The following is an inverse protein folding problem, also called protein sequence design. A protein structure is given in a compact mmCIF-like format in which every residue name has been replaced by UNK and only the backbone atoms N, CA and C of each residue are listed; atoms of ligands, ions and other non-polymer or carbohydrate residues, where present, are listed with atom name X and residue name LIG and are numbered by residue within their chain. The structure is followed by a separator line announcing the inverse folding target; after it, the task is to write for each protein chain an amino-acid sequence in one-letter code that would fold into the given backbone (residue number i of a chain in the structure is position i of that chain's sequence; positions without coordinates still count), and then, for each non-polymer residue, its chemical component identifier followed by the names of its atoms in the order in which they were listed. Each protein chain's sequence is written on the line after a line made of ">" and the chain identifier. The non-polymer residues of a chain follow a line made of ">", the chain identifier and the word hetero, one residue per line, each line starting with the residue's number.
data_IF_317773864970
#
_entry.id   IF_317773864970
#
_cell.length_a   1.000
_cell.length_b   1.000
_cell.length_c   1.000
_cell.angle_alpha   90.00
_cell.angle_beta   90.00
_cell.angle_gamma   90.00
#
_symmetry.space_group_name_H-M   'P 1'
#
loop_
_entity.id
_entity.type
_entity.pdbx_description
1 polymer ?
#
# COMPACT_ATOMS: atom_id res chain seq x y z
N UNK A 1 -31.71 64.70 -25.45
CA UNK A 1 -32.49 64.41 -26.06
C UNK A 1 -32.65 63.31 -27.12
N UNK A 2 -33.62 62.63 -25.96
CA UNK A 2 -34.80 62.31 -26.52
C UNK A 2 -35.29 60.87 -27.21
N UNK A 3 -35.58 60.21 -26.60
CA UNK A 3 -36.17 58.70 -27.35
C UNK A 3 -37.69 59.31 -27.91
N UNK A 4 -38.17 58.48 -29.24
CA UNK A 4 -38.43 57.27 -28.80
C UNK A 4 -39.24 55.72 -29.87
N UNK A 5 -38.98 54.58 -29.57
CA UNK A 5 -40.34 54.10 -29.05
C UNK A 5 -40.73 53.54 -30.81
N UNK A 6 -41.61 52.35 -30.39
CA UNK A 6 -42.41 51.72 -31.05
C UNK A 6 -43.02 52.11 -32.87
N UNK A 7 -42.96 51.02 -33.12
CA UNK A 7 -44.24 50.75 -34.09
C UNK A 7 -43.90 50.01 -35.63
N UNK A 8 -44.14 48.93 -35.63
CA UNK A 8 -44.87 48.44 -37.20
C UNK A 8 -44.95 46.95 -36.48
N UNK A 9 -46.07 46.85 -35.91
CA UNK A 9 -47.46 46.21 -36.20
C UNK A 9 -48.10 46.62 -37.34
N UNK A 10 -48.19 45.99 -38.53
CA UNK A 10 -49.36 45.92 -39.43
C UNK A 10 -49.41 44.58 -40.46
N UNK A 11 -50.34 44.82 -40.90
CA UNK A 11 -50.82 43.62 -42.02
C UNK A 11 -50.66 41.82 -41.98
N UNK A 12 -51.73 41.24 -41.06
CA UNK A 12 -52.86 41.24 -42.11
C UNK A 12 -53.95 40.70 -41.26
N UNK A 13 -55.10 41.37 -41.27
CA UNK A 13 -56.80 41.24 -40.74
C UNK A 13 -57.33 40.91 -42.02
N UNK A 14 -58.28 39.87 -41.50
CA UNK A 14 -59.55 39.70 -42.06
C UNK A 14 -59.80 38.43 -43.13
N UNK A 15 -60.36 37.19 -42.45
CA UNK A 15 -61.90 36.59 -43.48
C UNK A 15 -61.99 35.56 -42.11
N UNK A 16 -62.65 35.64 -41.11
CA UNK A 16 -64.46 35.37 -41.44
C UNK A 16 -64.74 33.96 -40.96
N UNK A 17 -65.43 33.83 -39.79
CA UNK A 17 -66.58 31.83 -39.61
C UNK A 17 -65.87 30.99 -39.06
N UNK A 18 -66.35 30.70 -37.98
CA UNK A 18 -67.00 29.80 -37.12
C UNK A 18 -65.81 28.90 -36.44
N UNK A 19 -66.28 28.44 -35.24
CA UNK A 19 -66.24 27.18 -34.60
C UNK A 19 -64.48 26.75 -34.17
N UNK A 20 -64.05 27.11 -33.25
CA UNK A 20 -63.23 26.33 -32.24
C UNK A 20 -62.51 26.66 -31.50
N UNK A 21 -62.07 26.63 -30.24
CA UNK A 21 -61.52 26.75 -29.22
C UNK A 21 -60.28 26.41 -29.27
N UNK A 22 -59.20 26.87 -29.98
CA UNK A 22 -58.34 26.70 -29.92
C UNK A 22 -57.39 27.61 -28.64
N UNK A 23 -57.09 26.98 -27.49
CA UNK A 23 -56.60 26.83 -26.26
C UNK A 23 -55.24 27.34 -27.16
N UNK A 24 -54.47 28.23 -26.66
CA UNK A 24 -52.95 28.46 -26.93
C UNK A 24 -52.39 28.08 -25.46
N UNK A 25 -51.08 26.86 -25.70
CA UNK A 25 -50.89 26.41 -24.40
C UNK A 25 -50.01 27.25 -23.84
N UNK A 26 -50.11 27.50 -22.85
CA UNK A 26 -48.96 28.47 -22.05
C UNK A 26 -47.65 27.86 -22.49
N UNK A 27 -46.48 28.90 -23.11
CA UNK A 27 -45.04 28.28 -23.26
C UNK A 27 -44.38 27.90 -21.75
N UNK A 28 -43.70 26.71 -22.11
CA UNK A 28 -43.25 25.65 -21.16
C UNK A 28 -42.26 26.62 -20.17
N UNK A 29 -42.32 26.49 -19.24
CA UNK A 29 -41.66 27.48 -17.82
C UNK A 29 -40.36 27.26 -18.26
N UNK A 30 -39.48 28.12 -18.61
CA UNK A 30 -37.92 28.68 -18.61
C UNK A 30 -37.21 28.07 -17.60
N UNK A 31 -38.01 27.59 -16.82
CA UNK A 31 -36.97 26.91 -15.60
C UNK A 31 -36.98 25.14 -15.92
N UNK A 32 -38.20 24.64 -16.94
CA UNK A 32 -37.84 23.37 -17.47
C UNK A 32 -37.08 23.29 -18.63
N UNK A 33 -36.65 24.08 -19.33
CA UNK A 33 -35.95 24.52 -20.53
C UNK A 33 -34.17 24.46 -19.57
N UNK A 34 -34.07 25.87 -18.92
CA UNK A 34 -32.40 25.38 -18.13
C UNK A 34 -32.25 24.18 -17.50
N UNK A 35 -32.98 23.63 -16.58
CA UNK A 35 -32.39 22.29 -16.53
C UNK A 35 -32.37 21.25 -17.15
N UNK A 36 -33.37 21.25 -18.45
CA UNK A 36 -32.85 20.09 -19.84
C UNK A 36 -31.59 20.51 -20.46
N UNK A 37 -31.03 21.89 -19.97
CA UNK A 37 -29.76 22.59 -20.43
C UNK A 37 -28.47 22.22 -19.64
N UNK A 38 -28.70 22.18 -18.14
CA UNK A 38 -28.30 22.14 -17.32
C UNK A 38 -27.70 20.12 -17.30
N UNK A 39 -28.64 19.46 -17.58
CA UNK A 39 -28.52 17.77 -17.34
C UNK A 39 -27.77 17.44 -18.59
N UNK A 40 -27.89 18.11 -19.48
CA UNK A 40 -26.96 18.09 -21.02
C UNK A 40 -25.68 18.14 -20.71
N UNK A 41 -25.50 19.49 -20.09
CA UNK A 41 -24.00 20.16 -19.93
C UNK A 41 -23.65 18.76 -18.83
N UNK A 42 -23.82 18.72 -18.31
CA UNK A 42 -23.47 17.48 -16.66
C UNK A 42 -23.22 16.49 -17.64
N UNK A 43 -24.26 15.80 -18.20
CA UNK A 43 -23.93 14.73 -19.03
C UNK A 43 -22.41 14.51 -20.24
N UNK A 44 -22.81 15.60 -20.59
CA UNK A 44 -21.86 16.05 -21.84
C UNK A 44 -20.02 16.23 -21.12
N UNK A 45 -19.77 16.40 -19.83
CA UNK A 45 -19.09 16.72 -18.74
C UNK A 45 -18.58 15.12 -18.17
N UNK A 46 -19.74 14.61 -18.13
CA UNK A 46 -19.35 13.17 -17.53
C UNK A 46 -18.51 12.30 -18.63
N UNK A 47 -19.26 12.39 -19.82
CA UNK A 47 -18.67 11.88 -21.25
C UNK A 47 -17.47 12.09 -21.22
N UNK A 48 -17.41 13.66 -21.77
CA UNK A 48 -15.51 13.74 -21.26
C UNK A 48 -14.95 13.02 -20.45
N UNK A 49 -15.11 13.41 -19.16
CA UNK A 49 -14.09 12.66 -18.28
C UNK A 49 -13.90 10.97 -18.19
N UNK A 50 -15.30 10.58 -18.83
CA UNK A 50 -15.01 8.81 -19.07
C UNK A 50 -14.22 8.41 -19.99
N UNK A 51 -14.18 9.50 -21.13
CA UNK A 51 -13.10 9.27 -22.48
C UNK A 51 -12.32 9.30 -21.80
N UNK A 52 -11.73 11.11 -20.85
CA UNK A 52 -10.05 10.90 -20.33
C UNK A 52 -9.83 9.64 -19.47
N UNK A 53 -10.76 8.95 -18.85
CA UNK A 53 -10.32 8.22 -17.99
C UNK A 53 -10.08 6.72 -19.05
N UNK A 54 -10.95 6.85 -20.01
CA UNK A 54 -10.71 5.48 -20.60
C UNK A 54 -9.20 5.54 -21.50
N UNK A 55 -8.52 7.11 -22.00
CA UNK A 55 -7.58 7.22 -22.61
C UNK A 55 -6.61 7.01 -21.66
N UNK A 56 -6.70 7.77 -20.92
CA UNK A 56 -5.84 7.67 -19.85
C UNK A 56 -4.96 6.09 -19.03
N UNK A 57 -6.24 5.22 -19.25
CA UNK A 57 -6.23 3.45 -18.95
C UNK A 57 -5.56 3.09 -20.65
N UNK A 58 -5.79 3.54 -21.95
CA UNK A 58 -5.51 3.03 -23.21
C UNK A 58 -4.07 3.51 -23.04
N UNK A 59 -3.68 4.59 -22.50
CA UNK A 59 -1.46 5.14 -22.59
C UNK A 59 -1.12 4.48 -21.09
N UNK A 60 -2.04 4.33 -20.41
CA UNK A 60 -1.40 3.41 -19.07
C UNK A 60 -0.93 2.00 -19.45
N UNK A 61 -2.17 1.36 -20.47
CA UNK A 61 -2.23 0.27 -21.22
C UNK A 61 -0.52 0.28 -22.23
N UNK A 62 -0.44 0.91 -23.36
CA UNK A 62 0.49 1.19 -23.80
C UNK A 62 2.11 1.81 -23.20
N UNK A 63 2.13 2.24 -22.47
CA UNK A 63 2.96 2.76 -21.37
C UNK A 63 3.64 1.68 -20.40
N UNK A 64 2.64 0.34 -20.29
CA UNK A 64 3.01 -1.11 -20.00
C UNK A 64 3.88 -1.41 -20.56
N UNK A 65 4.86 -0.98 -20.98
CA UNK A 65 5.96 -2.35 -21.23
C UNK A 65 5.65 -3.42 -20.29
N UNK A 66 5.14 -4.33 -21.23
CA UNK A 66 4.31 -5.82 -21.04
C UNK A 66 5.56 -6.07 -20.10
N UNK A 67 6.11 -5.51 -18.63
CA UNK A 67 6.92 -6.22 -18.01
C UNK A 67 7.00 -7.83 -17.65
N UNK A 68 7.80 -8.61 -18.45
CA UNK A 68 7.71 -9.82 -18.25
C UNK A 68 7.02 -10.05 -16.97
N UNK A 69 6.22 -11.75 -16.99
CA UNK A 69 5.51 -12.03 -15.60
C UNK A 69 6.84 -11.49 -14.34
N UNK A 70 6.55 -10.66 -13.96
CA UNK A 70 7.12 -9.69 -12.47
C UNK A 70 7.32 -10.96 -11.38
N UNK A 71 8.38 -11.73 -11.58
CA UNK A 71 8.57 -12.58 -9.85
C UNK A 71 7.99 -12.08 -9.48
N UNK A 72 7.04 -12.37 -8.14
CA UNK A 72 6.67 -11.68 -7.42
C UNK A 72 7.69 -12.60 -6.20
N UNK A 73 7.64 -11.71 -5.29
CA UNK A 73 8.61 -12.54 -3.87
C UNK A 73 7.09 -11.97 -2.55
N UNK A 74 6.21 -13.15 -2.35
CA UNK A 74 5.63 -13.04 -0.76
C UNK A 74 6.01 -12.93 0.08
N UNK A 75 5.90 -11.86 1.11
CA UNK A 75 5.85 -11.97 2.45
C UNK A 75 5.70 -13.13 3.16
N UNK A 76 5.32 -13.73 2.96
CA UNK A 76 5.01 -15.12 3.69
C UNK A 76 3.92 -15.45 4.87
N UNK A 77 3.14 -14.30 4.62
CA UNK A 77 1.85 -14.26 5.45
C UNK A 77 0.96 -13.72 4.44
N UNK A 78 -0.03 -14.56 4.09
CA UNK A 78 -0.89 -14.90 2.48
C UNK A 78 -2.13 -13.45 3.01
N UNK A 79 -2.34 -12.72 3.60
CA UNK A 79 -3.20 -11.71 4.40
C UNK A 79 -2.40 -10.33 4.20
N UNK A 80 -0.92 -10.58 4.29
CA UNK A 80 -0.15 -9.36 4.33
C UNK A 80 0.63 -9.28 2.31
N UNK A 81 0.25 -10.66 2.00
CA UNK A 81 0.55 -10.52 0.48
C UNK A 81 -1.17 -9.74 -0.03
N UNK A 82 -2.41 -10.45 0.31
CA UNK A 82 -3.76 -9.89 -0.08
C UNK A 82 -4.00 -7.82 0.05
N UNK A 83 -2.77 -7.41 1.01
CA UNK A 83 -2.44 -5.95 0.83
C UNK A 83 -1.89 -5.69 0.04
N UNK A 84 -0.74 -5.81 -0.88
CA UNK A 84 0.21 -5.40 -1.97
C UNK A 84 -0.14 -5.76 -2.96
N UNK A 85 -0.13 -4.82 -4.16
CA UNK A 85 -0.60 -4.53 -5.14
C UNK A 85 -0.69 -5.83 -6.18
N UNK A 86 0.42 -6.68 -6.04
CA UNK A 86 0.63 -7.83 -7.02
C UNK A 86 0.57 -8.94 -6.02
N UNK A 87 -0.51 -9.21 -5.18
CA UNK A 87 -0.14 -10.35 -4.15
C UNK A 87 1.42 -10.58 -3.16
N UNK A 88 1.97 -9.66 -3.59
CA UNK A 88 3.83 -9.66 -3.17
C UNK A 88 4.25 -9.04 -3.39
N UNK A 89 5.95 -8.18 -3.10
CA UNK A 89 6.47 -7.69 -4.00
C UNK A 89 7.51 -8.42 -4.95
N UNK A 90 7.35 -7.51 -6.29
CA UNK A 90 7.42 -7.53 -7.45
C UNK A 90 8.88 -7.47 -7.28
N UNK A 91 9.82 -8.14 -7.89
CA UNK A 91 11.17 -8.11 -8.66
C UNK A 91 11.36 -6.71 -9.18
N UNK A 92 12.78 -6.55 -9.15
CA UNK A 92 12.60 -5.07 -10.04
C UNK A 92 12.00 -3.47 -9.16
N UNK A 93 11.57 -4.02 -8.02
CA UNK A 93 10.76 -2.72 -7.34
C UNK A 93 11.43 -2.34 -6.25
N UNK A 94 10.88 -0.85 -6.04
CA UNK A 94 11.34 -0.66 -4.47
C UNK A 94 10.39 -0.34 -3.79
N UNK A 95 10.66 -1.03 -2.47
CA UNK A 95 9.44 -0.76 -1.27
C UNK A 95 10.05 0.54 -0.18
N UNK A 96 9.22 1.07 0.10
CA UNK A 96 9.70 1.69 1.74
C UNK A 96 8.49 1.24 2.85
N UNK A 97 9.67 1.06 3.56
CA UNK A 97 9.11 0.37 4.88
C UNK A 97 9.33 1.55 6.00
N UNK A 98 8.26 2.07 6.62
CA UNK A 98 8.22 3.23 7.33
C UNK A 98 7.99 2.95 8.55
N UNK A 99 9.07 3.15 9.61
CA UNK A 99 8.48 2.56 11.32
C UNK A 99 7.91 3.80 11.78
N UNK A 100 6.78 4.14 11.79
CA UNK A 100 6.14 4.44 13.15
C UNK A 100 6.68 4.88 14.48
N UNK A 101 7.41 4.29 14.91
CA UNK A 101 7.65 4.47 15.60
C UNK A 101 9.07 3.54 15.76
N UNK A 102 10.09 4.15 16.91
CA UNK A 102 11.64 2.60 17.06
C UNK A 102 10.76 1.57 17.57
N UNK A 103 11.61 0.32 16.67
CA UNK A 103 11.36 -0.93 17.78
C UNK A 103 9.72 -1.52 16.58
N UNK A 104 8.77 -0.56 15.82
CA UNK A 104 7.25 -0.98 15.53
C UNK A 104 7.59 -2.21 14.79
N UNK A 105 8.86 -2.72 14.46
CA UNK A 105 8.92 -4.13 13.42
C UNK A 105 9.08 -3.69 11.76
N UNK A 106 9.19 -2.75 11.84
CA UNK A 106 8.89 -2.62 10.01
C UNK A 106 10.28 -3.64 9.49
N UNK A 107 11.82 -3.17 9.85
CA UNK A 107 12.67 -3.58 10.12
C UNK A 107 12.89 -5.39 9.97
N UNK A 108 11.70 -5.90 10.99
CA UNK A 108 12.07 -7.48 10.82
C UNK A 108 10.70 -7.86 10.18
N UNK A 109 9.86 -7.54 9.79
CA UNK A 109 8.93 -7.51 8.24
C UNK A 109 9.90 -7.27 6.79
N UNK A 110 10.55 -6.27 6.80
CA UNK A 110 11.86 -6.55 5.60
C UNK A 110 12.52 -7.48 5.34
N UNK A 111 13.55 -7.73 6.47
CA UNK A 111 14.29 -9.05 6.98
C UNK A 111 13.79 -10.27 6.12
N UNK A 112 12.13 -10.64 6.47
CA UNK A 112 11.45 -11.60 6.62
C UNK A 112 10.88 -11.40 5.04
N UNK A 113 11.26 -10.23 4.16
CA UNK A 113 10.75 -10.54 2.63
C UNK A 113 12.18 -10.65 2.32
N UNK A 114 13.17 -10.13 2.79
CA UNK A 114 14.72 -10.47 2.36
C UNK A 114 14.66 -11.83 2.29
N UNK A 115 14.32 -12.83 3.31
CA UNK A 115 14.67 -14.20 3.40
C UNK A 115 14.29 -14.96 2.25
N UNK A 116 12.78 -14.43 1.47
CA UNK A 116 12.23 -15.12 0.47
C UNK A 116 13.01 -14.92 -0.67
N UNK A 117 13.13 -13.19 -0.65
CA UNK A 117 14.05 -12.76 -1.90
C UNK A 117 15.10 -14.01 -1.90
N UNK A 118 15.90 -13.62 -0.90
CA UNK A 118 16.92 -14.60 -0.91
C UNK A 118 17.29 -15.95 -1.98
N UNK A 119 15.84 -16.56 -1.60
CA UNK A 119 15.94 -17.86 -2.87
C UNK A 119 16.38 -17.79 -4.35
N UNK A 120 16.37 -16.29 -4.80
CA UNK A 120 16.56 -16.01 -6.15
C UNK A 120 18.17 -15.18 -6.02
N UNK A 121 18.75 -15.12 -5.19
CA UNK A 121 20.54 -14.67 -5.34
C UNK A 121 20.96 -13.98 -3.96
N UNK A 122 21.85 -13.88 -3.26
CA UNK A 122 22.68 -12.86 -2.19
C UNK A 122 21.20 -11.84 -2.18
N UNK A 123 21.30 -11.73 -0.34
CA UNK A 123 21.08 -10.48 0.27
C UNK A 123 22.22 -9.27 0.05
N UNK A 124 22.15 -8.16 0.10
CA UNK A 124 23.20 -6.92 0.38
C UNK A 124 22.67 -6.33 1.61
N UNK A 125 23.28 -6.14 2.45
CA UNK A 125 23.06 -5.39 3.43
C UNK A 125 23.76 -4.55 3.47
N UNK A 126 23.32 -3.39 3.61
CA UNK A 126 24.62 -1.67 3.15
C UNK A 126 24.03 -0.92 4.79
N UNK A 127 24.99 -0.97 5.57
CA UNK A 127 24.67 -0.46 7.18
C UNK A 127 26.18 0.45 7.25
N UNK A 128 26.09 1.70 7.11
CA UNK A 128 26.95 2.85 6.56
C UNK A 128 27.43 3.12 8.58
N UNK A 129 26.44 3.00 9.23
CA UNK A 129 25.84 3.35 10.76
C UNK A 129 26.66 2.18 11.29
N UNK A 130 26.42 1.07 11.32
CA UNK A 130 26.72 -0.60 11.89
C UNK A 130 25.98 -0.57 12.94
N UNK A 131 24.57 -0.21 12.29
CA UNK A 131 23.28 -0.34 13.88
C UNK A 131 22.47 -1.38 13.10
N UNK A 132 23.15 -2.32 12.44
CA UNK A 132 22.67 -3.74 11.55
C UNK A 132 23.13 -4.59 12.40
N UNK A 133 22.01 -5.90 13.23
CA UNK A 133 22.26 -6.40 14.30
C UNK A 133 21.95 -8.22 13.40
N UNK A 134 22.94 -8.54 12.98
CA UNK A 134 23.35 -9.75 12.12
C UNK A 134 22.66 -10.94 12.59
N UNK A 135 22.54 -11.03 13.94
CA UNK A 135 21.31 -12.34 14.47
C UNK A 135 20.04 -12.34 14.37
N UNK A 136 19.44 -10.69 14.10
CA UNK A 136 18.10 -10.73 13.85
C UNK A 136 17.72 -11.06 12.33
N UNK A 137 18.81 -10.95 11.27
CA UNK A 137 18.53 -11.40 10.34
C UNK A 137 17.88 -13.08 10.18
N UNK A 138 19.37 -13.53 10.93
CA UNK A 138 18.97 -15.59 10.84
C UNK A 138 18.10 -15.73 11.91
N UNK A 139 17.40 -14.90 12.62
CA UNK A 139 16.02 -14.83 13.42
C UNK A 139 14.97 -14.98 12.32
N UNK A 140 15.51 -13.94 11.17
CA UNK A 140 14.31 -13.75 10.33
C UNK A 140 13.80 -14.88 9.24
N UNK A 141 15.26 -15.48 9.43
CA UNK A 141 15.25 -16.80 8.34
C UNK A 141 16.11 -16.75 7.33
N UNK A 142 17.06 -15.62 7.24
CA UNK A 142 17.82 -14.82 6.09
C UNK A 142 19.23 -16.00 6.58
N UNK A 143 20.12 -16.52 5.41
CA UNK A 143 21.08 -17.30 5.15
C UNK A 143 22.14 -16.57 5.42
N UNK A 144 22.77 -16.20 6.54
CA UNK A 144 24.00 -15.40 6.81
C UNK A 144 25.10 -15.40 5.61
N UNK A 145 25.35 -17.19 5.20
CA UNK A 145 26.10 -17.58 4.39
C UNK A 145 26.00 -17.22 2.57
N UNK A 146 24.66 -16.42 2.06
CA UNK A 146 24.40 -15.87 1.12
C UNK A 146 24.41 -14.41 1.55
N UNK A 147 24.99 -13.96 2.49
CA UNK A 147 24.23 -12.54 3.16
C UNK A 147 26.38 -11.36 2.49
N UNK A 148 25.61 -10.42 1.83
CA UNK A 148 27.01 -9.78 2.02
C UNK A 148 26.03 -8.65 2.77
N UNK A 149 27.75 -8.35 3.69
CA UNK A 149 27.46 -6.99 4.24
C UNK A 149 28.39 -5.91 3.36
N UNK A 150 28.13 -4.97 3.55
CA UNK A 150 28.99 -3.22 3.06
C UNK A 150 28.78 -2.66 3.95
N UNK A 151 29.91 -2.24 3.97
CA UNK A 151 30.04 -0.47 5.39
C UNK A 151 31.07 0.07 4.50
N UNK A 152 30.29 1.69 4.11
CA UNK A 152 30.56 2.27 3.36
C UNK A 152 30.95 3.04 3.82
N UNK A 153 32.25 4.16 4.05
CA UNK A 153 32.79 5.06 4.65
C UNK A 153 32.36 6.80 4.41
N UNK A 154 31.80 6.73 3.67
CA UNK A 154 30.91 8.09 3.40
C UNK A 154 29.44 7.66 2.74
N UNK A 155 28.48 8.86 2.80
CA UNK A 155 26.55 8.54 2.22
C UNK A 155 27.06 8.47 0.21
N UNK A 156 28.34 9.24 -0.21
CA UNK A 156 28.34 9.01 -1.76
C UNK A 156 28.74 7.35 -1.55
N UNK A 157 29.71 6.78 -1.42
CA UNK A 157 29.81 5.44 -1.31
C UNK A 157 28.55 4.48 -0.85
N UNK A 158 27.80 5.12 0.23
CA UNK A 158 26.47 4.32 0.65
C UNK A 158 25.61 4.42 -0.40
N UNK A 159 25.18 5.29 -1.14
CA UNK A 159 24.23 5.40 -1.96
C UNK A 159 25.09 4.67 -3.58
N UNK A 160 26.04 4.81 -3.54
CA UNK A 160 26.82 4.03 -5.05
C UNK A 160 26.79 2.70 -4.69
N UNK A 161 27.16 2.28 -3.42
CA UNK A 161 26.70 0.93 -3.31
C UNK A 161 25.42 -0.08 -3.71
N UNK A 162 24.05 1.14 -3.09
CA UNK A 162 22.94 0.60 -3.48
C UNK A 162 22.74 0.44 -4.31
N UNK A 163 23.11 1.82 -4.91
CA UNK A 163 22.93 1.85 -6.77
C UNK A 163 23.54 0.86 -7.33
N UNK A 164 24.70 0.25 -7.38
CA UNK A 164 25.20 -1.14 -7.64
C UNK A 164 24.83 -2.78 -7.42
N UNK A 165 24.52 -2.22 -6.22
CA UNK A 165 23.54 -3.67 -5.76
C UNK A 165 22.03 -3.61 -6.07
N UNK A 166 21.36 -2.58 -6.25
CA UNK A 166 20.24 -2.69 -7.19
C UNK A 166 20.72 -3.07 -8.96
N UNK A 167 21.56 -2.78 -9.66
CA UNK A 167 21.60 -3.14 -10.62
C UNK A 167 21.95 -4.30 -11.20
N UNK A 168 22.60 -5.40 -9.81
CA UNK A 168 23.37 -6.42 -10.29
C UNK A 168 21.96 -7.48 -10.68
N UNK A 169 22.03 -8.14 -11.29
CA UNK A 169 21.24 -9.29 -11.85
C UNK A 169 21.27 -10.52 -10.93
N UNK A 170 22.04 -10.55 -10.56
CA UNK A 170 22.46 -11.90 -9.07
C UNK A 170 21.89 -11.37 -8.15
N UNK A 171 21.70 -10.33 -7.89
CA UNK A 171 20.87 -9.98 -6.39
C UNK A 171 20.03 -10.25 -6.46
N UNK A 172 19.56 -10.98 -4.89
CA UNK A 172 17.77 -11.41 -4.64
C UNK A 172 17.34 -9.84 -3.97
N UNK A 173 17.84 -9.66 -3.23
CA UNK A 173 17.51 -8.40 -2.08
C UNK A 173 18.57 -7.77 -1.74
N UNK A 174 18.05 -6.23 -1.80
CA UNK A 174 19.29 -4.93 -1.31
C UNK A 174 18.23 -4.70 -0.03
N UNK A 175 18.55 -4.43 1.56
CA UNK A 175 18.65 -3.56 2.61
C UNK A 175 19.24 -2.72 2.66
N UNK A 176 18.31 -1.79 3.25
CA UNK A 176 19.29 -0.55 3.14
C UNK A 176 18.24 0.26 3.89
N UNK A 177 18.96 1.23 4.98
CA UNK A 177 18.28 1.98 5.98
C UNK A 177 18.68 3.35 5.65
N UNK A 178 17.20 4.28 5.81
CA UNK A 178 18.26 5.75 5.27
C UNK A 178 16.99 6.79 5.61
N UNK A 179 16.72 7.68 5.85
CA UNK A 179 16.04 8.42 6.38
C UNK A 179 16.11 9.61 5.51
N UNK A 180 16.63 10.28 5.06
CA UNK A 180 17.40 11.41 3.94
C UNK A 180 17.36 10.97 2.88
N UNK A 181 16.57 10.67 1.65
CA UNK A 181 16.79 10.32 0.06
C UNK A 181 16.41 11.99 -0.63
N UNK A 182 17.21 12.86 -1.23
CA UNK A 182 16.80 13.30 -2.32
C UNK A 182 16.13 12.86 -3.76
N UNK A 183 15.29 13.82 -4.14
CA UNK A 183 14.10 13.18 -5.01
C UNK A 183 15.19 12.57 -6.41
N UNK A 184 16.25 13.15 -6.61
CA UNK A 184 17.11 12.83 -7.85
C UNK A 184 17.96 11.32 -7.85
N UNK A 185 18.13 11.59 -6.34
CA UNK A 185 18.99 9.79 -5.47
C UNK A 185 17.36 9.24 -5.43
N UNK A 186 16.68 9.16 -5.06
CA UNK A 186 15.24 8.19 -5.13
C UNK A 186 15.44 7.63 -6.89
N UNK A 187 15.16 8.29 -7.56
CA UNK A 187 14.68 8.57 -8.98
C UNK A 187 15.84 7.97 -9.33
N UNK A 188 17.13 7.65 -9.28
CA UNK A 188 18.53 6.67 -9.42
C UNK A 188 18.34 5.62 -8.86
N UNK A 189 17.86 5.26 -7.64
CA UNK A 189 17.52 4.27 -7.42
C UNK A 189 16.35 3.51 -8.16
N UNK A 190 15.49 4.14 -8.38
CA UNK A 190 14.34 3.26 -8.90
C UNK A 190 15.17 2.83 -10.46
N UNK A 191 15.35 3.89 -11.13
CA UNK A 191 15.94 3.24 -12.53
C UNK A 191 16.92 2.29 -12.42
N UNK A 192 18.06 2.26 -10.97
CA UNK A 192 19.03 1.02 -11.14
C UNK A 192 18.00 -0.52 -10.72
N UNK A 193 16.72 -0.63 -9.91
CA UNK A 193 16.37 -1.56 -9.27
C UNK A 193 15.58 -2.20 -10.56
N UNK A 194 15.22 -0.93 -11.51
CA UNK A 194 14.37 -1.39 -12.89
C UNK A 194 15.19 -1.85 -13.92
N UNK A 195 16.87 -1.76 -13.96
CA UNK A 195 17.29 -2.43 -14.40
C UNK A 195 18.03 -3.76 -13.76
N UNK A 196 17.89 -4.04 -12.85
CA UNK A 196 18.35 -5.29 -12.10
C UNK A 196 16.85 -6.13 -11.70
N UNK A 197 17.18 -7.12 -10.98
CA UNK A 197 16.26 -8.16 -10.83
C UNK A 197 16.04 -8.25 -9.40
N UNK A 198 16.92 -7.36 -8.50
CA UNK A 198 16.69 -7.33 -6.94
C UNK A 198 15.17 -6.77 -6.24
N UNK A 199 15.32 -7.41 -5.31
CA UNK A 199 14.02 -6.44 -4.44
C UNK A 199 14.56 -5.24 -3.93
N UNK A 200 14.14 -4.29 -3.77
CA UNK A 200 14.89 -3.15 -2.81
C UNK A 200 13.77 -2.79 -1.86
N UNK A 201 14.46 -2.88 -0.70
CA UNK A 201 14.14 -2.60 0.58
C UNK A 201 14.49 -1.42 1.22
N UNK A 202 13.71 -0.71 1.24
CA UNK A 202 14.46 0.81 2.15
C UNK A 202 13.80 0.61 3.57
N UNK A 203 14.31 0.97 4.26
CA UNK A 203 13.84 1.27 5.78
C UNK A 203 14.21 2.89 6.28
N UNK A 204 12.91 3.36 6.49
CA UNK A 204 13.03 4.71 7.13
C UNK A 204 12.52 5.38 8.11
N UNK A 205 12.47 5.80 9.03
CA UNK A 205 12.01 6.36 9.95
C UNK A 205 10.78 7.06 9.75
N UNK A 206 10.05 7.33 11.39
CA UNK A 206 9.20 8.15 11.14
C UNK A 206 8.88 9.66 11.05
N UNK A 207 9.78 9.86 10.56
CA UNK A 207 10.23 11.21 10.22
C UNK A 207 9.92 11.69 8.39
N UNK A 208 9.88 10.45 7.84
CA UNK A 208 9.80 10.71 6.51
C UNK A 208 8.13 10.04 6.02
N UNK A 209 7.65 9.99 6.89
CA UNK A 209 5.83 9.68 6.89
C UNK A 209 5.18 10.59 6.33
N UNK A 210 5.37 11.69 6.19
CA UNK A 210 4.65 13.03 5.04
C UNK A 210 5.87 13.02 4.02
N UNK A 211 6.50 12.65 3.18
CA UNK A 211 7.42 13.41 2.50
C UNK A 211 7.05 12.11 1.11
N UNK A 212 7.19 12.68 -0.39
CA UNK A 212 6.89 12.37 -0.96
C UNK A 212 8.10 10.84 -1.29
N UNK A 213 7.40 9.84 -1.45
CA UNK A 213 8.20 8.67 -1.80
C UNK A 213 7.89 8.48 -3.66
N UNK A 214 9.07 8.06 -3.72
CA UNK A 214 8.86 7.54 -5.51
C UNK A 214 8.84 5.61 -5.66
N UNK A 215 8.75 5.26 -4.57
CA UNK A 215 8.76 3.81 -4.40
C UNK A 215 7.49 3.28 -4.43
N UNK A 216 7.44 1.86 -5.93
CA UNK A 216 6.49 1.17 -5.79
C UNK A 216 5.17 0.75 -4.77
N UNK A 217 5.77 0.42 -4.13
CA UNK A 217 5.00 0.38 -2.57
C UNK A 217 5.56 1.13 -1.37
N UNK A 218 4.98 1.94 -0.24
CA UNK A 218 5.07 2.53 0.78
C UNK A 218 4.10 1.69 2.27
N UNK A 219 5.47 0.98 3.06
CA UNK A 219 3.84 0.74 4.03
C UNK A 219 4.64 1.07 5.36
N UNK A 220 3.66 1.34 5.94
CA UNK A 220 3.71 2.22 7.38
C UNK A 220 3.39 1.11 8.25
N UNK A 221 4.59 1.08 9.32
CA UNK A 221 4.67 -0.02 10.45
C UNK A 221 4.28 0.23 11.94
N UNK A 222 3.25 0.32 12.87
CA UNK A 222 2.94 0.36 13.86
C UNK A 222 3.15 -0.54 14.84
N UNK A 223 3.51 -0.36 16.24
CA UNK A 223 3.52 -1.54 17.09
C UNK A 223 1.69 -0.93 17.98
N UNK A 224 0.97 -2.00 17.87
CA UNK A 224 -0.40 -2.26 18.71
C UNK A 224 0.50 -2.71 20.37
N UNK A 225 -0.12 -1.50 21.06
CA UNK A 225 0.37 -2.23 22.45
C UNK A 225 -0.81 -3.27 22.41
N UNK A 226 0.12 -4.63 23.03
CA UNK A 226 -0.85 -5.70 23.17
C UNK A 226 -0.95 -5.86 24.49
N UNK A 227 -1.91 -4.57 24.90
CA UNK A 227 -2.74 -4.64 26.43
C UNK A 227 -3.44 -6.61 26.47
N UNK A 228 -3.00 -7.69 26.45
CA UNK A 228 -3.30 -9.12 26.75
C UNK A 228 -2.55 -9.83 27.07
N UNK A 229 -2.63 -10.26 28.38
CA UNK A 229 -2.24 -11.26 29.00
C UNK A 229 -2.86 -12.36 28.11
N UNK A 230 -2.11 -13.21 26.95
CA UNK A 230 -2.46 -14.55 26.71
C UNK A 230 -2.29 -15.33 27.95
N UNK A 231 -3.54 -15.32 28.70
CA UNK A 231 -3.28 -16.76 29.55
C UNK A 231 -3.17 -18.05 28.46
N UNK A 232 -2.27 -18.61 27.85
CA UNK A 232 -2.83 -20.20 27.43
C UNK A 232 -3.69 -20.70 27.89
N UNK A 233 -4.88 -21.23 27.89
CA UNK A 233 -5.50 -22.16 28.37
C UNK A 233 -5.18 -23.63 28.37
N UNK A 234 -4.44 -23.63 29.24
CA UNK A 234 -3.89 -25.30 29.80
C UNK A 234 -5.31 -25.80 29.48
N UNK A 235 -4.89 -26.77 28.38
CA UNK A 235 -6.70 -27.52 28.45
C UNK A 235 -6.45 -28.71 30.03
N UNK A 236 -8.19 -28.33 30.48
CA UNK A 236 -8.75 -29.10 31.43
C UNK A 236 -9.13 -30.14 30.97
N UNK A 237 -7.89 -30.98 30.83
CA UNK A 237 -8.08 -32.40 30.98
C UNK A 237 -8.51 -33.46 31.93
N UNK A 238 -9.52 -33.60 32.45
CA UNK A 238 -9.50 -34.55 33.87
C UNK A 238 -9.22 -35.98 33.60
N UNK A 239 -8.31 -35.82 33.75
CA UNK A 239 -7.84 -38.22 33.90
C UNK A 239 -7.39 -38.02 35.33
N UNK A 240 -8.25 -39.23 36.06
CA UNK A 240 -7.88 -40.24 37.34
C UNK A 240 -6.77 -40.25 37.30
N UNK A 241 -5.90 -40.53 38.79
CA UNK A 241 -4.85 -41.33 38.90
C UNK A 241 -4.01 -42.49 38.12
N UNK A 242 -3.01 -42.40 37.92
CA UNK A 242 -1.76 -42.82 38.99
C UNK A 242 -0.57 -42.88 37.98
N UNK A 243 0.31 -43.32 38.69
CA UNK A 243 1.72 -43.94 38.35
C UNK A 243 2.50 -43.03 37.30
N UNK A 244 3.65 -42.33 37.49
CA UNK A 244 5.04 -42.11 37.28
C UNK A 244 5.71 -42.03 36.28
N UNK A 245 5.72 -41.24 35.10
CA UNK A 245 6.73 -41.32 33.79
C UNK A 245 7.12 -39.84 33.88
N UNK A 246 8.01 -39.62 33.86
CA UNK A 246 8.74 -38.35 33.63
C UNK A 246 8.41 -37.25 32.28
N UNK A 247 7.39 -37.03 32.14
CA UNK A 247 7.28 -35.42 30.94
C UNK A 247 7.90 -34.54 31.65
N UNK A 248 8.93 -34.18 30.96
CA UNK A 248 9.11 -33.14 31.03
C UNK A 248 8.50 -32.05 30.66
N UNK A 249 7.84 -31.16 32.02
CA UNK A 249 7.03 -29.88 31.56
C UNK A 249 7.49 -29.47 31.07
N UNK A 250 6.93 -28.97 29.74
CA UNK A 250 7.19 -27.96 28.44
C UNK A 250 7.08 -26.57 29.33
N UNK A 251 8.42 -26.59 29.26
CA UNK A 251 8.47 -24.50 30.00
C UNK A 251 7.69 -23.89 29.13
N UNK A 252 6.65 -23.20 29.91
CA UNK A 252 6.28 -22.69 28.87
C UNK A 252 6.83 -20.88 28.74
N UNK A 253 7.52 -21.56 27.77
CA UNK A 253 7.92 -20.21 26.86
C UNK A 253 7.52 -18.53 26.69
N UNK A 254 7.28 -17.41 28.07
CA UNK A 254 6.48 -16.58 27.63
C UNK A 254 6.57 -15.72 26.50
N UNK A 255 6.05 -16.56 25.28
CA UNK A 255 6.49 -15.72 24.22
C UNK A 255 5.97 -14.42 24.00
N UNK A 256 7.01 -13.10 23.88
CA UNK A 256 6.86 -11.86 23.86
C UNK A 256 6.41 -11.89 22.35
N UNK A 257 5.14 -11.91 21.99
CA UNK A 257 4.28 -11.07 20.85
C UNK A 257 3.97 -10.26 20.86
N UNK A 258 4.45 -9.06 20.27
CA UNK A 258 4.09 -7.93 19.43
C UNK A 258 3.21 -7.92 18.56
N UNK A 259 2.15 -6.92 18.76
CA UNK A 259 0.96 -6.58 17.58
C UNK A 259 1.44 -5.45 16.83
N UNK A 260 1.32 -5.65 15.32
CA UNK A 260 1.97 -4.66 14.49
C UNK A 260 0.92 -4.57 13.59
N UNK A 261 0.47 -3.18 13.11
CA UNK A 261 0.06 -2.85 12.21
C UNK A 261 0.56 -2.20 10.99
N UNK A 262 0.36 -2.90 10.09
CA UNK A 262 0.92 -2.59 8.63
C UNK A 262 0.11 -2.38 7.83
N UNK A 263 0.57 -0.45 7.26
CA UNK A 263 -0.81 0.16 6.55
C UNK A 263 -0.28 0.27 5.16
N UNK A 264 -0.32 -0.16 4.03
CA UNK A 264 -0.04 0.26 2.36
C UNK A 264 -0.43 1.93 2.17
N UNK A 265 0.32 2.26 2.36
CA UNK A 265 -0.23 3.80 2.34
C UNK A 265 0.29 4.25 1.30
N UNK A 266 0.94 3.58 0.20
CA UNK A 266 0.98 3.81 -1.62
C UNK A 266 1.40 2.47 -1.79
N UNK A 267 0.57 2.23 -3.10
CA UNK A 267 1.08 1.49 -4.19
C UNK A 267 1.04 1.74 -5.57
N UNK A 268 1.66 1.34 -6.26
CA UNK A 268 1.79 2.34 -7.36
C UNK A 268 1.00 1.30 -8.67
N UNK A 269 -0.04 1.52 -9.20
CA UNK A 269 -0.88 0.94 -10.08
C UNK A 269 -2.28 0.32 -9.04
N UNK A 270 -1.92 0.67 -7.84
CA UNK A 270 -3.44 0.04 -7.11
C UNK A 270 -4.18 0.97 -5.79
N UNK A 271 -5.16 0.57 -5.34
CA UNK A 271 -5.87 1.35 -4.28
C UNK A 271 -4.77 1.25 -3.10
N UNK A 272 -4.02 2.35 -2.56
CA UNK A 272 -3.64 2.50 -1.13
C UNK A 272 -4.92 2.37 -0.55
N UNK A 273 -4.02 2.47 0.81
CA UNK A 273 -4.90 2.23 2.60
C UNK A 273 -5.76 1.22 2.71
N UNK A 274 -4.70 -0.02 2.37
CA UNK A 274 -4.92 -1.46 2.77
C UNK A 274 -4.42 -1.30 4.04
N UNK A 275 -5.36 -1.94 5.37
CA UNK A 275 -3.99 -2.66 6.50
C UNK A 275 -4.24 -3.60 6.77
N UNK A 276 -3.24 -4.30 7.54
CA UNK A 276 -3.52 -5.94 8.15
C UNK A 276 -2.87 -5.59 9.56
N UNK A 277 -3.65 -6.72 10.46
CA UNK A 277 -2.75 -6.46 11.80
C UNK A 277 -2.25 -8.00 11.40
N UNK A 278 -1.28 -7.74 12.11
CA UNK A 278 -0.03 -8.65 12.57
C UNK A 278 0.69 -9.40 13.72
N UNK A 279 0.74 -10.28 14.18
CA UNK A 279 1.89 -10.99 15.55
C UNK A 279 2.81 -11.25 15.52
N UNK A 280 4.26 -10.38 15.39
CA UNK A 280 5.49 -11.09 15.99
C UNK A 280 5.98 -11.33 17.10
N UNK A 281 6.47 -12.64 16.71
CA UNK A 281 7.41 -13.16 17.73
C UNK A 281 8.82 -12.90 17.86
N UNK A 282 9.31 -11.92 18.81
CA UNK A 282 10.63 -11.29 18.72
C UNK A 282 11.69 -12.18 18.88
N UNK A 283 11.62 -13.50 19.83
CA UNK A 283 12.43 -14.70 19.77
C UNK A 283 12.70 -15.47 18.72
N UNK A 284 11.74 -15.77 17.99
CA UNK A 284 11.69 -16.41 16.09
C UNK A 284 11.30 -16.10 15.49
N UNK A 285 10.92 -15.00 14.95
CA UNK A 285 10.64 -13.64 14.16
C UNK A 285 9.48 -14.24 13.25
N UNK A 286 8.84 -15.25 13.67
CA UNK A 286 7.58 -15.73 13.37
C UNK A 286 6.88 -14.52 13.34
N UNK A 287 5.92 -14.33 12.04
CA UNK A 287 4.92 -13.53 11.95
C UNK A 287 3.69 -14.73 11.47
N UNK A 288 2.57 -14.46 11.64
CA UNK A 288 1.25 -14.57 11.90
C UNK A 288 0.15 -13.58 11.97
N UNK A 289 -0.78 -13.71 11.27
CA UNK A 289 -1.61 -12.61 11.33
C UNK A 289 -2.74 -12.63 13.08
N UNK A 290 -2.92 -11.57 13.81
CA UNK A 290 -3.32 -11.23 14.88
C UNK A 290 -4.68 -12.24 15.03
N UNK A 291 -4.09 -12.63 15.98
CA UNK A 291 -6.43 -13.26 16.29
C UNK A 291 -7.35 -12.43 16.18
N UNK A 292 -8.05 -12.47 15.21
CA UNK A 292 -9.29 -11.69 14.84
C UNK A 292 -10.17 -10.75 16.38
N UNK A 293 -9.88 -10.15 17.01
CA UNK A 293 -11.25 -9.14 17.75
C UNK A 293 -12.33 -8.99 16.65
N UNK A 294 -13.66 -9.95 16.38
CA UNK A 294 -15.10 -9.84 15.57
C UNK A 294 -14.68 -8.33 16.13
N UNK A 295 -15.71 -8.14 14.70
CA UNK A 295 -16.34 -6.60 14.47
C UNK A 295 -16.78 -5.89 15.98
N UNK A 296 -16.69 -4.48 16.26
CA UNK A 296 -17.80 -4.36 17.16
C UNK A 296 -19.23 -3.98 16.86
N UNK A 297 -19.95 -5.44 17.41
CA UNK A 297 -21.40 -5.77 17.20
C UNK A 297 -21.94 -4.10 17.56
N UNK A 298 -22.40 -3.93 16.76
CA UNK A 298 -23.61 -2.46 17.09
C UNK A 298 -24.60 -2.90 18.08
N UNK A 299 -24.19 -2.51 18.88
CA UNK A 299 -25.33 -2.31 20.45
C UNK A 299 -26.61 -1.92 19.80
N UNK A 300 -27.30 -2.95 20.50
CA UNK A 300 -28.73 -3.18 20.27
C UNK A 300 -29.47 -1.59 21.12
N UNK A 301 -29.75 -0.66 20.42
CA UNK A 301 -30.51 0.51 20.89
C UNK A 301 -31.69 -0.28 21.61
N UNK A 302 -31.94 0.20 23.28
CA UNK A 302 -32.86 -0.15 24.25
C UNK A 302 -33.44 1.01 23.77
N UNK A 303 -34.74 0.56 23.29
CA UNK A 303 -36.12 1.48 23.64
C UNK A 303 -36.59 1.42 25.09
#
# INVERSE_FOLDING_TARGET
>A
MTTPTNFLADAVARRVCSGNLFRLSAPASTESVQNKLNEHAERARSAVIDQLRSNLQRMQHGLRRQVPDKDIVSTGVPEFDAILPDSGLARGTLSEWIAAEPGSGAISLAMRVASRAQRQGPLIVIDGQRHFYSPALSAAGVDLDKTIFVWPKTRADELWAVEQSLRCAGVGAVLYQIDHLRTQEFLRLQLAVESGTAVGLLIRSAATRNQSGWADVRLLVSSRSSYGRQTVDEPRGRTTTSRTSHRLASVATQSFRRQLEVQCVYAKGAIADRTVELDICDETGAVCVAAGLSDPAASPRRS
#
